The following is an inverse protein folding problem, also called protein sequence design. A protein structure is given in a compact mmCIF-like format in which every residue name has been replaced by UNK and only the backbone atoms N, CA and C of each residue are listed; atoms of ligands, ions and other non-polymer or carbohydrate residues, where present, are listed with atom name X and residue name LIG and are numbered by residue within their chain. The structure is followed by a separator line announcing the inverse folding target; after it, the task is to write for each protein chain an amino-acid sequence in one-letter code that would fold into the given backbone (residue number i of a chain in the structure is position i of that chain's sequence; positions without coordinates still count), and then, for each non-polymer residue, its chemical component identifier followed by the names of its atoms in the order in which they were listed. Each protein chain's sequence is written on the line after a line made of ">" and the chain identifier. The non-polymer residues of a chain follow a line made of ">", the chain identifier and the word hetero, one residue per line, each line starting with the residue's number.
data_IF_263230062763
#
_entry.id   IF_263230062763
#
_cell.length_a   1.000
_cell.length_b   1.000
_cell.length_c   1.000
_cell.angle_alpha   90.00
_cell.angle_beta   90.00
_cell.angle_gamma   90.00
#
_symmetry.space_group_name_H-M   'P 1'
#
loop_
_entity.id
_entity.type
_entity.pdbx_description
1 polymer ?
#
# COMPACT_ATOMS: atom_id res chain seq x y z
N UNK A 1 -2.55 23.74 25.94
CA UNK A 1 -3.36 22.32 25.87
C UNK A 1 -3.51 22.01 25.13
N UNK A 2 -2.14 21.14 24.26
CA UNK A 2 -2.48 21.16 22.94
C UNK A 2 -0.97 19.39 22.55
N UNK A 3 -1.06 18.84 23.16
CA UNK A 3 -0.06 17.77 23.65
C UNK A 3 0.13 16.74 23.64
N UNK A 4 -1.12 16.11 23.74
CA UNK A 4 -1.41 14.66 24.46
C UNK A 4 -2.37 13.61 23.41
N UNK A 5 -2.11 13.97 22.12
CA UNK A 5 -3.12 13.45 20.97
C UNK A 5 -2.14 12.14 20.17
N UNK A 6 -0.80 12.67 19.67
CA UNK A 6 -0.04 12.02 18.61
C UNK A 6 0.34 10.64 19.62
N UNK A 7 0.27 10.55 21.11
CA UNK A 7 1.05 8.98 21.67
C UNK A 7 0.38 7.46 20.80
N UNK A 8 -0.76 7.98 19.72
CA UNK A 8 -1.93 6.97 20.02
C UNK A 8 -1.55 6.20 18.42
N UNK A 9 -1.17 6.33 17.65
CA UNK A 9 -1.16 5.99 16.43
C UNK A 9 -0.01 6.49 15.07
N UNK A 10 1.34 5.74 15.75
CA UNK A 10 2.23 6.09 14.79
C UNK A 10 2.20 4.47 14.30
N UNK A 11 1.47 3.53 13.37
CA UNK A 11 1.45 2.56 12.87
C UNK A 11 2.92 1.60 12.97
N UNK A 12 3.27 0.45 13.27
CA UNK A 12 4.46 0.15 13.41
C UNK A 12 4.75 -0.78 11.79
N UNK A 13 6.36 0.06 11.43
CA UNK A 13 6.75 -0.33 10.04
C UNK A 13 7.43 -1.73 10.28
N UNK A 14 6.56 -2.88 10.02
CA UNK A 14 6.86 -4.10 10.11
C UNK A 14 8.02 -4.20 9.18
N UNK A 15 9.36 -4.42 9.60
CA UNK A 15 10.26 -4.55 8.40
C UNK A 15 11.43 -5.87 8.94
N UNK A 16 12.22 -6.85 8.77
CA UNK A 16 12.95 -7.60 9.04
C UNK A 16 13.71 -7.49 10.55
N UNK A 17 13.65 -6.34 10.95
CA UNK A 17 14.31 -5.57 12.27
C UNK A 17 13.07 -5.24 13.19
N UNK A 18 12.34 -6.12 13.62
CA UNK A 18 11.09 -5.68 14.76
C UNK A 18 12.17 -5.22 16.12
N UNK A 19 13.60 -5.30 16.44
CA UNK A 19 14.24 -4.67 17.22
C UNK A 19 14.54 -3.25 17.03
N UNK A 20 14.60 -2.86 15.80
CA UNK A 20 15.40 -1.46 15.20
C UNK A 20 13.64 -0.51 15.64
N UNK A 21 13.08 0.30 16.16
CA UNK A 21 12.07 0.82 16.13
C UNK A 21 12.83 2.47 15.77
N UNK A 22 12.90 2.53 14.42
CA UNK A 22 13.27 3.89 13.93
C UNK A 22 12.13 4.74 14.33
N UNK A 23 12.25 5.42 14.77
CA UNK A 23 11.24 6.43 15.08
C UNK A 23 11.23 7.40 13.89
N UNK A 24 10.23 8.39 13.45
CA UNK A 24 10.67 9.49 12.79
C UNK A 24 10.77 10.60 13.46
N UNK A 25 11.84 11.28 12.61
CA UNK A 25 12.30 12.46 13.48
C UNK A 25 11.33 13.51 12.99
N UNK A 26 10.94 14.28 13.86
CA UNK A 26 9.60 15.46 13.23
C UNK A 26 10.81 16.63 13.59
N UNK A 27 10.13 17.48 12.30
CA UNK A 27 10.84 18.73 12.36
C UNK A 27 9.52 19.78 12.11
N UNK A 28 9.54 21.10 12.29
CA UNK A 28 8.42 22.10 11.57
C UNK A 28 9.34 22.82 10.41
N UNK A 29 10.43 22.73 9.90
CA UNK A 29 11.14 23.17 8.90
C UNK A 29 10.51 22.69 8.03
N UNK A 30 10.77 23.28 6.43
CA UNK A 30 10.07 22.98 4.95
C UNK A 30 10.84 21.93 4.59
N UNK A 31 10.81 21.07 3.94
CA UNK A 31 11.43 19.70 2.94
C UNK A 31 13.01 20.57 2.61
N UNK A 32 13.03 21.48 1.27
CA UNK A 32 13.98 21.89 1.06
C UNK A 32 14.92 22.44 2.16
N UNK A 33 14.43 22.97 3.52
CA UNK A 33 15.27 23.34 4.49
C UNK A 33 15.89 22.24 5.44
N UNK A 34 15.49 21.28 5.11
CA UNK A 34 15.74 19.83 5.46
C UNK A 34 16.63 19.09 5.11
N UNK A 35 16.71 19.35 3.59
CA UNK A 35 17.46 18.58 2.73
C UNK A 35 17.90 19.61 1.44
N UNK A 36 18.58 20.60 1.86
CA UNK A 36 19.34 21.77 0.73
C UNK A 36 19.62 21.42 -0.47
N UNK A 37 20.94 20.09 -0.10
CA UNK A 37 21.74 20.06 -1.02
C UNK A 37 21.02 18.50 -1.87
N UNK A 38 19.70 17.67 -1.23
CA UNK A 38 19.65 17.05 -2.40
C UNK A 38 18.35 16.88 -3.51
N UNK A 39 18.27 16.07 -4.52
CA UNK A 39 17.06 16.50 -5.30
C UNK A 39 16.19 15.82 -4.99
N UNK A 40 14.56 16.69 -4.09
CA UNK A 40 13.77 16.38 -3.89
C UNK A 40 12.71 16.61 -4.87
N UNK A 41 11.97 15.13 -4.76
CA UNK A 41 10.91 15.11 -5.60
C UNK A 41 9.42 15.07 -5.04
N UNK A 42 8.23 15.81 -5.12
CA UNK A 42 7.05 16.17 -4.31
C UNK A 42 5.97 15.15 -5.13
N UNK A 43 5.53 13.82 -4.58
CA UNK A 43 4.44 12.60 -4.82
C UNK A 43 3.32 13.51 -4.80
N UNK A 44 2.65 13.32 -6.23
CA UNK A 44 1.16 14.21 -5.87
C UNK A 44 0.64 13.36 -7.00
N UNK A 45 -0.76 12.99 -7.18
CA UNK A 45 -1.30 12.37 -8.17
C UNK A 45 -2.13 13.05 -9.29
N UNK A 46 -1.77 14.05 -9.08
CA UNK A 46 -2.56 15.03 -10.59
C UNK A 46 -0.71 15.93 -11.18
N UNK A 47 0.33 15.08 -10.40
CA UNK A 47 1.51 15.83 -11.24
C UNK A 47 1.60 15.32 -12.82
N UNK A 48 2.16 15.69 -13.90
CA UNK A 48 2.60 15.56 -15.00
C UNK A 48 3.67 14.47 -15.23
N UNK A 49 4.53 14.37 -14.68
CA UNK A 49 5.32 13.84 -14.80
C UNK A 49 5.25 12.60 -14.35
N UNK A 50 6.16 11.56 -14.20
CA UNK A 50 6.27 10.15 -13.34
C UNK A 50 7.19 9.94 -13.14
N UNK A 51 7.51 9.35 -12.07
CA UNK A 51 8.92 8.77 -10.82
C UNK A 51 8.48 7.84 -11.53
N UNK A 52 9.39 6.80 -12.61
CA UNK A 52 9.60 5.52 -12.86
C UNK A 52 10.98 5.55 -13.26
N UNK A 53 11.46 4.25 -13.42
CA UNK A 53 13.28 3.68 -13.09
C UNK A 53 13.80 3.43 -11.28
N UNK A 54 14.83 3.29 -11.79
CA UNK A 54 15.43 3.52 -9.99
C UNK A 54 15.30 4.48 -9.28
N UNK A 55 14.88 4.70 -7.76
CA UNK A 55 14.83 5.58 -7.30
C UNK A 55 15.95 6.66 -6.98
N UNK A 56 16.75 7.15 -8.18
CA UNK A 56 17.62 7.98 -8.20
C UNK A 56 17.32 9.50 -7.60
N UNK A 57 16.34 9.41 -6.29
CA UNK A 57 16.31 10.98 -5.73
C UNK A 57 16.76 10.96 -4.20
N UNK A 58 17.35 12.05 -3.82
CA UNK A 58 18.14 12.47 -2.50
C UNK A 58 16.77 12.26 -1.40
N UNK A 59 15.77 12.80 -1.69
CA UNK A 59 14.46 12.66 -0.91
C UNK A 59 12.88 12.91 -1.96
N UNK A 60 12.19 12.02 -1.00
CA UNK A 60 10.72 12.23 -1.66
C UNK A 60 10.01 13.15 -0.57
N UNK A 61 9.48 13.93 -0.98
CA UNK A 61 8.37 14.66 -0.38
C UNK A 61 6.80 13.90 -0.62
N UNK A 62 6.38 13.61 0.96
CA UNK A 62 4.72 13.30 0.30
C UNK A 62 3.46 13.81 1.31
N UNK A 63 2.58 14.00 0.89
CA UNK A 63 1.58 14.49 1.65
C UNK A 63 0.61 13.52 2.31
N UNK A 64 0.70 13.44 3.45
CA UNK A 64 -0.05 12.76 4.41
C UNK A 64 -1.64 12.29 4.57
N UNK A 65 -2.18 13.65 3.48
CA UNK A 65 -3.62 13.83 2.75
C UNK A 65 -4.11 12.66 1.40
N UNK A 66 -5.19 12.98 1.29
CA UNK A 66 -5.51 12.38 0.17
C UNK A 66 -5.41 12.70 -0.82
N UNK A 67 -5.07 13.98 -0.93
CA UNK A 67 -4.66 14.80 -2.42
C UNK A 67 -5.52 14.96 -3.04
N UNK A 68 -6.88 15.13 -2.58
CA UNK A 68 -7.86 15.13 -3.22
C UNK A 68 -8.45 16.86 -4.18
N UNK A 69 -8.19 18.09 -3.20
CA UNK A 69 -7.63 18.92 -3.70
C UNK A 69 -6.54 19.52 -4.35
N UNK A 70 -5.27 18.56 -4.78
CA UNK A 70 -4.30 18.91 -4.79
C UNK A 70 -3.28 19.94 -4.00
N UNK A 71 -3.68 19.39 -3.05
CA UNK A 71 -2.75 19.72 -1.64
C UNK A 71 -1.37 19.44 -1.88
N UNK A 72 -0.82 18.34 -2.51
CA UNK A 72 0.65 17.91 -2.63
C UNK A 72 0.96 18.86 -3.54
N UNK A 73 -0.03 19.37 -5.11
CA UNK A 73 0.66 19.80 -6.33
C UNK A 73 0.56 21.32 -5.68
N UNK A 74 0.00 21.76 -4.53
CA UNK A 74 0.05 23.80 -4.41
C UNK A 74 1.16 23.57 -3.15
N UNK A 75 1.14 22.96 -2.51
CA UNK A 75 2.39 22.34 -1.63
C UNK A 75 4.38 22.34 -2.51
N UNK A 76 4.20 21.43 -3.55
CA UNK A 76 5.01 21.23 -4.06
C UNK A 76 5.58 22.70 -4.84
N UNK A 77 4.53 22.99 -5.63
CA UNK A 77 4.69 24.99 -6.15
C UNK A 77 4.99 26.05 -5.40
N UNK A 78 4.67 26.05 -4.06
CA UNK A 78 5.46 26.96 -3.01
C UNK A 78 6.22 26.53 -3.22
N UNK A 79 7.25 25.54 -2.69
CA UNK A 79 8.00 25.10 -1.96
C UNK A 79 8.99 24.92 -3.02
N UNK A 80 8.60 25.74 -4.55
CA UNK A 80 9.38 25.48 -5.89
C UNK A 80 10.10 23.83 -5.87
N UNK A 81 9.57 23.05 -5.44
CA UNK A 81 9.84 21.21 -5.38
C UNK A 81 9.66 20.59 -7.22
N UNK A 82 9.99 19.64 -7.43
CA UNK A 82 9.81 19.30 -8.79
C UNK A 82 8.27 18.36 -8.16
N UNK A 83 6.92 17.99 -9.29
CA UNK A 83 6.19 17.57 -8.23
C UNK A 83 6.22 16.10 -10.08
N UNK A 84 6.09 14.75 -8.76
CA UNK A 84 6.16 13.54 -9.88
C UNK A 84 4.95 12.81 -9.02
N UNK A 85 4.24 11.99 -9.85
CA UNK A 85 3.13 11.03 -10.16
C UNK A 85 3.80 9.63 -9.72
N UNK A 86 3.16 8.53 -8.96
CA UNK A 86 3.87 7.01 -9.40
C UNK A 86 2.90 6.57 -10.49
N UNK A 87 4.33 5.50 -11.12
CA UNK A 87 3.70 4.98 -12.25
C UNK A 87 2.68 3.49 -12.28
N UNK A 88 1.57 4.20 -11.76
CA UNK A 88 0.55 3.38 -11.14
C UNK A 88 0.01 2.68 -13.00
N UNK A 89 -0.89 4.00 -13.74
CA UNK A 89 -0.87 3.52 -14.89
C UNK A 89 -0.42 3.16 -15.89
N UNK A 90 1.12 2.98 -15.37
CA UNK A 90 2.07 2.25 -16.39
C UNK A 90 1.77 0.47 -16.62
N UNK A 91 1.67 0.38 -14.94
CA UNK A 91 2.26 -0.97 -14.79
C UNK A 91 0.82 -1.96 -14.51
N UNK A 92 -0.58 -1.01 -14.01
CA UNK A 92 -1.25 -1.69 -13.44
C UNK A 92 -2.68 -0.78 -13.80
N UNK A 93 -3.53 -1.73 -14.44
CA UNK A 93 -4.96 -1.49 -15.05
C UNK A 93 -5.86 -2.04 -14.21
N UNK A 94 -6.32 -0.19 -13.33
CA UNK A 94 -7.16 -0.17 -12.76
C UNK A 94 -8.66 -0.16 -13.05
N UNK A 95 -9.33 -0.96 -12.34
CA UNK A 95 -10.44 -1.10 -12.80
C UNK A 95 -11.66 -0.35 -12.06
N UNK A 96 -11.72 -0.08 -10.92
CA UNK A 96 -12.21 0.54 -9.72
C UNK A 96 -11.74 1.46 -8.47
N UNK A 97 -12.64 2.08 -8.10
CA UNK A 97 -12.31 3.30 -7.16
C UNK A 97 -11.76 4.26 -7.17
N UNK A 98 -11.06 4.96 -5.79
CA UNK A 98 -10.42 5.94 -6.29
C UNK A 98 -8.84 5.61 -6.07
N UNK A 99 -8.34 6.50 -7.22
CA UNK A 99 -6.88 5.38 -7.27
C UNK A 99 -5.75 6.36 -6.06
N UNK A 100 -6.16 5.82 -4.94
CA UNK A 100 -5.68 6.42 -3.98
C UNK A 100 -4.82 5.22 -2.67
N UNK A 101 -3.54 5.62 -2.84
CA UNK A 101 -2.98 4.61 -1.86
C UNK A 101 -2.52 4.90 -0.23
N UNK A 102 -2.83 4.21 0.90
CA UNK A 102 -2.55 4.03 2.22
C UNK A 102 -1.41 4.85 2.16
N UNK A 103 -0.84 5.51 2.84
CA UNK A 103 0.68 5.52 3.06
C UNK A 103 1.56 4.49 3.57
N UNK A 104 1.26 3.58 4.50
CA UNK A 104 1.61 2.19 4.47
C UNK A 104 2.52 1.52 3.14
N UNK A 105 1.55 1.37 2.09
CA UNK A 105 1.53 0.68 1.04
C UNK A 105 2.11 1.37 0.01
N UNK A 106 2.21 2.60 0.46
CA UNK A 106 3.30 3.92 -0.55
C UNK A 106 4.82 3.34 -0.34
N UNK A 107 5.19 3.75 1.29
CA UNK A 107 6.31 3.42 2.12
C UNK A 107 6.79 1.37 1.46
N UNK A 108 5.88 0.55 1.53
CA UNK A 108 6.58 -0.48 1.22
C UNK A 108 6.89 -0.56 -0.78
N UNK A 109 6.03 0.23 -1.64
CA UNK A 109 6.45 0.05 -2.64
C UNK A 109 7.78 1.03 -2.85
N UNK A 110 8.14 2.20 -2.60
CA UNK A 110 9.76 2.99 -2.38
C UNK A 110 10.49 1.70 -1.70
N UNK A 111 10.02 1.26 -0.64
CA UNK A 111 11.02 0.15 0.06
C UNK A 111 11.23 -1.21 -1.45
N UNK A 112 10.76 -1.36 -1.78
CA UNK A 112 10.52 -2.43 -2.86
C UNK A 112 11.57 -2.49 -3.97
N UNK A 113 10.85 -0.92 -4.49
CA UNK A 113 11.60 -0.53 -5.87
C UNK A 113 12.95 0.33 -5.42
N UNK A 114 13.52 0.00 -4.65
CA UNK A 114 14.69 0.79 -4.22
C UNK A 114 15.59 -0.50 -3.99
N UNK A 115 15.08 -1.69 -3.37
CA UNK A 115 15.97 -2.75 -3.21
C UNK A 115 15.80 -3.49 -4.62
N UNK A 116 15.10 -3.13 -5.36
CA UNK A 116 14.99 -4.07 -6.46
C UNK A 116 15.51 -3.46 -7.65
N UNK A 117 16.13 -2.13 -7.10
CA UNK A 117 17.02 -1.22 -8.19
C UNK A 117 16.09 -1.08 -9.14
N UNK A 118 14.26 -0.56 -9.03
CA UNK A 118 13.43 -0.16 -9.60
C UNK A 118 12.58 -1.32 -10.53
N UNK A 119 12.11 -2.37 -9.86
CA UNK A 119 10.82 -3.11 -10.52
C UNK A 119 9.66 -2.43 -9.55
N UNK A 120 8.79 -1.64 -10.36
CA UNK A 120 7.85 -1.13 -10.20
C UNK A 120 6.40 -1.78 -9.89
N UNK A 121 6.53 -2.60 -10.95
CA UNK A 121 5.84 -3.24 -11.83
C UNK A 121 4.91 -4.73 -10.38
N UNK A 122 6.28 -5.06 -9.84
CA UNK A 122 6.00 -6.05 -8.54
C UNK A 122 5.43 -5.35 -7.67
N UNK A 123 6.39 -3.92 -7.46
CA UNK A 123 6.31 -3.60 -5.99
C UNK A 123 4.59 -2.78 -6.23
N UNK A 124 3.96 -2.47 -7.47
CA UNK A 124 2.40 -1.95 -6.99
C UNK A 124 1.89 -3.35 -6.63
N UNK A 125 1.70 -4.22 -7.83
CA UNK A 125 1.19 -5.78 -8.00
C UNK A 125 0.90 -5.74 -6.40
N UNK A 126 1.74 -5.98 -5.94
CA UNK A 126 1.86 -6.86 -4.43
C UNK A 126 1.27 -5.85 -3.63
N UNK A 127 1.21 -4.22 -3.52
CA UNK A 127 0.51 -3.47 -2.48
C UNK A 127 -0.37 -2.76 -2.84
N UNK A 128 -1.17 -2.81 -3.99
CA UNK A 128 -2.44 -2.47 -4.10
C UNK A 128 -3.62 -3.64 -4.20
N UNK A 129 -4.50 -3.63 -3.12
CA UNK A 129 -5.71 -4.40 -2.89
C UNK A 129 -6.52 -4.81 -3.91
N UNK A 130 -6.49 -6.41 -4.33
CA UNK A 130 -6.93 -6.89 -5.62
C UNK A 130 -8.50 -6.13 -5.52
N UNK A 131 -9.02 -5.97 -5.12
CA UNK A 131 -10.43 -5.35 -5.04
C UNK A 131 -10.05 -3.89 -6.37
N UNK A 132 -9.33 -3.33 -6.81
CA UNK A 132 -8.40 -2.80 -7.18
C UNK A 132 -8.17 -2.63 -9.20
N UNK A 133 -8.18 -3.71 -8.91
CA UNK A 133 -7.18 -4.80 -10.10
C UNK A 133 -8.56 -5.76 -10.94
N UNK A 134 -9.38 -6.12 -10.29
CA UNK A 134 -9.99 -7.50 -10.71
C UNK A 134 -11.28 -6.19 -11.40
N UNK A 135 -12.11 -6.83 -12.25
CA UNK A 135 -13.00 -6.77 -13.28
C UNK A 135 -14.61 -7.52 -12.60
N UNK A 136 -15.66 -6.62 -12.26
CA UNK A 136 -16.97 -7.16 -11.74
C UNK A 136 -17.20 -8.69 -12.23
N UNK A 137 -16.85 -9.24 -13.35
CA UNK A 137 -16.62 -10.42 -13.45
C UNK A 137 -15.63 -11.57 -12.60
N UNK A 138 -14.34 -11.00 -12.93
CA UNK A 138 -13.57 -11.94 -11.93
C UNK A 138 -13.86 -11.87 -10.68
N UNK A 139 -14.57 -10.77 -9.89
CA UNK A 139 -15.20 -11.23 -8.44
C UNK A 139 -16.16 -11.84 -8.28
N UNK A 140 -17.30 -11.35 -9.17
CA UNK A 140 -18.20 -12.74 -8.71
C UNK A 140 -17.66 -14.50 -8.97
N UNK A 141 -16.54 -14.78 -10.25
CA UNK A 141 -15.81 -15.83 -10.34
C UNK A 141 -15.22 -15.86 -8.95
N UNK A 142 -14.65 -15.15 -8.31
CA UNK A 142 -13.88 -15.84 -7.29
C UNK A 142 -15.15 -15.79 -6.24
N UNK A 143 -16.41 -15.26 -6.19
CA UNK A 143 -16.69 -15.35 -4.90
C UNK A 143 -17.55 -16.77 -5.18
N UNK A 144 -17.79 -17.00 -6.39
CA UNK A 144 -18.67 -18.50 -6.41
C UNK A 144 -17.90 -19.39 -6.28
N UNK A 145 -16.32 -19.59 -6.56
CA UNK A 145 -15.10 -20.13 -5.92
C UNK A 145 -15.03 -20.66 -4.90
N UNK A 146 -15.33 -19.84 -3.77
CA UNK A 146 -15.17 -19.31 -2.77
C UNK A 146 -16.01 -19.87 -1.94
N UNK A 147 -17.39 -19.75 -2.43
CA UNK A 147 -18.57 -20.28 -1.94
C UNK A 147 -18.42 -21.84 -1.86
N UNK A 148 -17.90 -22.13 -3.53
CA UNK A 148 -18.12 -23.90 -3.82
C UNK A 148 -16.86 -24.55 -2.74
N UNK A 149 -15.59 -23.63 -2.79
CA UNK A 149 -14.66 -24.59 -1.72
C UNK A 149 -15.17 -24.55 -0.21
N UNK A 150 -15.77 -23.26 -0.07
CA UNK A 150 -16.63 -23.56 1.76
C UNK A 150 -17.54 -24.45 1.82
N UNK A 151 -18.43 -24.76 0.94
CA UNK A 151 -19.53 -25.80 0.65
C UNK A 151 -18.87 -27.28 0.52
N UNK A 152 -17.82 -27.68 -0.30
CA UNK A 152 -16.80 -28.74 -0.07
C UNK A 152 -16.16 -28.84 1.35
N UNK A 153 -15.64 -27.67 2.09
CA UNK A 153 -14.97 -27.76 3.21
C UNK A 153 -15.74 -28.28 4.16
N UNK A 154 -17.05 -27.82 4.00
CA UNK A 154 -17.79 -28.53 5.10
C UNK A 154 -18.28 -29.21 5.00
N UNK A 155 -18.71 -29.99 3.52
CA UNK A 155 -19.25 -31.77 3.48
C UNK A 155 -18.17 -32.31 4.20
N UNK A 156 -16.74 -32.41 3.96
CA UNK A 156 -15.55 -33.20 4.23
C UNK A 156 -15.47 -33.02 5.80
N UNK A 157 -15.74 -32.03 6.60
CA UNK A 157 -15.67 -32.05 8.25
C UNK A 157 -16.81 -32.62 8.47
N UNK A 158 -18.19 -32.44 7.47
CA UNK A 158 -19.46 -33.19 8.17
C UNK A 158 -19.27 -34.87 8.14
N UNK A 159 -18.49 -35.31 6.94
CA UNK A 159 -18.28 -36.84 6.76
C UNK A 159 -17.58 -37.39 7.64
N UNK A 160 -16.18 -36.49 7.78
CA UNK A 160 -15.38 -37.01 9.15
C UNK A 160 -15.81 -37.18 10.27
N UNK A 161 -16.93 -36.05 10.78
CA UNK A 161 -17.55 -35.79 11.91
C UNK A 161 -18.25 -37.46 12.03
N UNK A 162 -19.32 -37.83 11.07
CA UNK A 162 -20.06 -38.73 10.71
C UNK A 162 -19.19 -40.41 11.09
N UNK A 163 -17.83 -40.63 10.43
CA UNK A 163 -17.15 -40.96 10.61
C UNK A 163 -16.92 -41.31 11.89
N UNK A 164 -15.76 -40.43 12.96
CA UNK A 164 -15.63 -40.82 13.86
C UNK A 164 -16.83 -40.53 15.17
N UNK A 165 -18.68 -40.22 14.62
CA UNK A 165 -19.29 -40.76 15.69
C UNK A 165 -19.31 -42.38 15.62
N UNK A 166 -19.43 -42.64 14.09
CA UNK A 166 -19.69 -44.35 13.54
C UNK A 166 -19.27 -45.02 14.36
N UNK A 167 -17.61 -44.81 14.40
CA UNK A 167 -16.08 -45.20 15.07
C UNK A 167 -16.95 -45.39 16.38
N UNK A 168 -17.04 -44.89 16.97
CA UNK A 168 -17.42 -44.47 18.96
C UNK A 168 -18.28 -45.44 19.12
N UNK A 169 -19.25 -45.44 18.43
CA UNK A 169 -21.00 -45.85 19.17
C UNK A 169 -20.91 -47.47 18.84
N UNK A 170 -20.00 -48.40 18.03
CA UNK A 170 -20.07 -49.31 17.66
C UNK A 170 -21.03 -49.89 16.39
N UNK A 171 -21.30 -48.44 15.60
CA UNK A 171 -22.66 -49.18 14.72
C UNK A 171 -21.51 -49.29 13.18
N UNK A 172 -21.23 -50.59 13.20
CA UNK A 172 -20.64 -50.97 11.79
C UNK A 172 -21.45 -51.13 11.07
#
# INVERSE_FOLDING_TARGET
>A
MTGYIIFRSVGFYGGLYTHQTVLPDFTEKGVKETFPDEEVVYISRHARETLDGPLNVGAIALCVSMDTAREALGAARRGRIRAVRLPIKKYVKWQQGPMYLPFPNIMRIFRHVHRSGGDWETALLKNISKRHLMTPEEKEQEAQQEKMNRRKIRQRERNELIRTICEATGHH
#
